data_IF_287857033030
#
_entry.id   IF_287857033030
#
_cell.length_a   1.000
_cell.length_b   1.000
_cell.length_c   1.000
_cell.angle_alpha   90.00
_cell.angle_beta   90.00
_cell.angle_gamma   90.00
#
_symmetry.space_group_name_H-M   'P 1'
#
loop_
_entity.id
_entity.type
_entity.pdbx_description
1 polymer ?
#
# COMPACT_ATOMS: atom_id res chain seq x y z
N UNK A 1 22.32 -5.16 -22.81
CA UNK A 1 21.92 -4.93 -21.64
C UNK A 1 20.36 -6.41 -21.48
N UNK A 2 20.71 -7.03 -20.83
CA UNK A 2 19.55 -7.96 -20.44
C UNK A 2 18.75 -7.10 -19.72
N UNK A 3 17.36 -8.03 -19.69
CA UNK A 3 15.82 -7.30 -19.61
C UNK A 3 15.89 -7.59 -17.71
N UNK A 4 15.88 -6.10 -17.20
CA UNK A 4 16.03 -6.48 -15.64
C UNK A 4 14.44 -6.59 -15.35
N UNK A 5 14.30 -7.26 -14.63
CA UNK A 5 13.03 -7.87 -14.21
C UNK A 5 11.99 -6.84 -13.76
N UNK A 6 10.93 -6.60 -14.23
CA UNK A 6 10.34 -5.32 -13.78
C UNK A 6 9.82 -5.54 -12.56
N UNK A 7 9.37 -6.79 -11.80
CA UNK A 7 9.56 -6.46 -10.16
C UNK A 7 10.54 -6.04 -9.36
N UNK A 8 12.01 -6.46 -9.87
CA UNK A 8 13.38 -5.33 -9.31
C UNK A 8 13.40 -4.17 -9.35
N UNK A 9 12.71 -3.68 -10.53
CA UNK A 9 12.39 -1.96 -10.56
C UNK A 9 11.31 -1.46 -9.74
N UNK A 10 10.30 -2.36 -9.35
CA UNK A 10 9.64 -1.95 -8.71
C UNK A 10 9.78 -2.16 -7.15
N UNK A 11 10.18 -2.83 -6.59
CA UNK A 11 10.95 -3.13 -5.57
C UNK A 11 12.38 -2.52 -5.20
N UNK A 12 12.90 -1.68 -6.07
CA UNK A 12 13.68 -0.84 -5.60
C UNK A 12 12.73 0.37 -5.75
N UNK A 13 11.73 1.05 -6.26
CA UNK A 13 11.13 2.17 -6.08
C UNK A 13 10.67 2.34 -4.56
N UNK A 14 9.74 1.44 -4.10
CA UNK A 14 9.49 1.33 -2.67
C UNK A 14 10.64 1.49 -1.31
N UNK A 15 11.67 0.49 -2.33
CA UNK A 15 12.88 0.97 -0.88
C UNK A 15 13.52 2.50 -0.84
N UNK A 16 13.72 2.59 -1.83
CA UNK A 16 13.63 4.48 -1.61
C UNK A 16 13.18 5.18 -1.03
N UNK A 17 11.52 5.00 -0.72
CA UNK A 17 10.57 5.51 -0.10
C UNK A 17 10.54 4.92 1.22
N UNK A 18 11.92 4.05 1.61
CA UNK A 18 11.68 3.01 2.89
C UNK A 18 10.34 2.11 3.52
N UNK A 19 9.48 2.41 2.68
CA UNK A 19 8.06 1.23 2.11
C UNK A 19 8.38 0.08 2.08
N UNK A 20 8.47 -0.97 2.61
CA UNK A 20 7.94 -2.15 2.91
C UNK A 20 7.16 -2.75 1.69
N UNK A 21 7.72 -3.40 0.25
CA UNK A 21 7.27 -3.78 -0.87
C UNK A 21 6.51 -5.02 0.10
N UNK A 22 5.72 -4.93 0.24
CA UNK A 22 4.57 -6.31 0.12
C UNK A 22 3.58 -6.44 -0.68
N UNK A 23 3.79 -6.96 -2.12
CA UNK A 23 2.94 -6.72 -3.17
C UNK A 23 1.34 -7.62 -2.54
N UNK A 24 1.70 -8.74 -1.64
CA UNK A 24 -0.16 -9.38 -0.95
C UNK A 24 -0.28 -8.70 0.08
N UNK A 25 0.07 -7.79 0.30
CA UNK A 25 -0.51 -6.85 1.62
C UNK A 25 -1.77 -6.32 1.44
N UNK A 26 -2.69 -6.29 1.96
CA UNK A 26 -4.47 -6.16 1.60
C UNK A 26 -4.41 -4.52 1.41
N UNK A 27 -3.83 -3.88 2.01
CA UNK A 27 -3.83 -2.15 2.12
C UNK A 27 -3.11 -2.10 0.44
N UNK A 28 -2.25 -2.55 0.03
CA UNK A 28 -1.23 -1.86 -0.53
C UNK A 28 -1.87 -2.71 -2.23
N UNK A 29 -2.64 -3.70 -1.86
CA UNK A 29 -3.26 -4.67 -2.99
C UNK A 29 -4.72 -3.56 -3.18
N UNK A 30 -5.20 -3.48 -2.72
CA UNK A 30 -6.45 -2.38 -2.26
C UNK A 30 -6.46 -1.55 -3.00
N UNK A 31 -5.70 -0.87 -2.91
CA UNK A 31 -4.99 0.96 -3.40
C UNK A 31 -4.70 0.47 -4.79
N UNK A 32 -3.75 -0.16 -5.75
CA UNK A 32 -3.14 -0.28 -6.63
C UNK A 32 -4.62 -0.96 -7.72
N UNK A 33 -5.48 -1.62 -7.39
CA UNK A 33 -7.03 -1.95 -7.69
C UNK A 33 -7.59 -0.66 -8.11
N UNK A 34 -7.63 -0.01 -6.54
CA UNK A 34 -8.37 1.27 -7.04
C UNK A 34 -7.76 2.94 -7.04
N UNK A 35 -6.60 2.60 -8.10
CA UNK A 35 -5.85 3.67 -8.67
C UNK A 35 -5.61 4.43 -7.53
N UNK A 36 -5.22 4.08 -6.51
CA UNK A 36 -4.72 5.58 -5.60
C UNK A 36 -3.59 5.89 -5.61
N UNK A 37 -3.20 5.86 -5.91
CA UNK A 37 -1.57 5.73 -6.56
C UNK A 37 -0.28 5.67 -5.65
N UNK A 38 0.49 6.08 -5.15
CA UNK A 38 1.80 5.60 -4.15
C UNK A 38 1.72 5.65 -2.62
N UNK A 39 1.47 5.20 -1.66
CA UNK A 39 1.85 5.07 -0.28
C UNK A 39 2.50 6.78 0.08
N UNK A 40 2.20 7.62 0.83
CA UNK A 40 2.39 8.82 1.44
C UNK A 40 3.12 8.49 2.77
N UNK A 41 2.65 7.88 3.41
CA UNK A 41 2.90 7.15 4.35
C UNK A 41 3.07 5.95 4.86
N UNK A 42 4.05 5.51 6.07
CA UNK A 42 4.02 3.48 6.43
C UNK A 42 2.71 3.60 6.86
N UNK A 43 2.78 2.28 7.07
CA UNK A 43 1.53 1.60 8.17
C UNK A 43 1.19 2.52 9.47
N UNK A 44 -0.15 2.74 9.83
CA UNK A 44 -0.07 3.06 11.36
C UNK A 44 -1.67 2.21 12.02
N UNK A 45 -1.33 2.37 13.01
CA UNK A 45 -3.10 1.64 13.76
C UNK A 45 -3.48 3.03 14.51
N UNK A 46 -4.76 2.83 14.36
CA UNK A 46 -5.76 4.01 14.60
C UNK A 46 -7.04 3.37 15.38
N UNK A 47 -7.26 3.44 16.38
CA UNK A 47 -9.02 2.70 17.28
C UNK A 47 -9.26 1.18 16.59
N UNK A 48 -8.52 0.06 16.44
CA UNK A 48 -8.63 -0.63 16.07
C UNK A 48 -8.63 -1.39 14.62
N UNK A 49 -7.84 -0.15 14.02
CA UNK A 49 -7.66 -0.30 12.36
C UNK A 49 -6.44 0.30 12.06
N UNK A 50 -5.74 -0.85 10.58
CA UNK A 50 -4.50 -0.54 10.28
C UNK A 50 -4.65 0.53 9.06
N UNK A 51 -3.77 1.02 8.64
CA UNK A 51 -4.07 2.50 7.87
C UNK A 51 -3.10 2.61 7.07
N UNK A 52 -2.96 2.92 5.88
CA UNK A 52 -2.09 3.96 5.32
C UNK A 52 -2.61 4.79 4.23
N UNK A 53 -1.95 6.14 4.22
CA UNK A 53 -2.48 7.29 3.02
C UNK A 53 -1.77 7.00 1.83
N UNK A 54 -2.46 7.33 1.03
CA UNK A 54 -1.97 7.44 -0.61
C UNK A 54 -2.25 8.26 -1.11
N UNK A 55 -1.90 8.57 -2.73
CA UNK A 55 -2.35 10.23 -3.18
C UNK A 55 -3.15 10.64 -3.34
N UNK A 56 -4.37 9.48 -3.38
CA UNK A 56 -5.83 9.41 -3.65
C UNK A 56 -7.05 9.38 -2.26
N UNK A 57 -5.96 8.69 -1.07
CA UNK A 57 -7.63 8.76 0.09
C UNK A 57 -6.67 8.16 0.88
N UNK A 58 -6.88 7.40 2.02
CA UNK A 58 -6.43 6.82 3.23
C UNK A 58 -7.26 5.32 3.12
N UNK A 59 -6.55 4.07 2.66
CA UNK A 59 -6.58 2.31 3.51
C UNK A 59 -6.85 2.64 4.51
N UNK A 60 -7.96 1.93 4.84
CA UNK A 60 -7.82 1.33 6.24
C UNK A 60 -8.89 -0.07 6.31
N UNK A 61 -8.21 -0.64 7.31
CA UNK A 61 -8.89 -2.26 7.81
C UNK A 61 -8.97 -3.07 8.79
N UNK A 62 -10.29 -3.28 9.61
CA UNK A 62 -10.17 -3.67 11.08
C UNK A 62 -8.92 -4.65 10.90
N UNK A 63 -8.29 -4.72 12.31
CA UNK A 63 -7.32 -5.58 12.76
C UNK A 63 -7.73 -7.11 12.83
N UNK A 64 -7.12 -7.48 11.70
CA UNK A 64 -7.19 -9.10 11.96
C UNK A 64 -8.85 -9.42 10.79
N UNK A 65 -9.10 -8.60 10.09
CA UNK A 65 -10.03 -8.59 8.81
C UNK A 65 -9.79 -8.24 7.85
N UNK A 66 -8.58 -8.52 7.72
CA UNK A 66 -8.06 -8.32 6.00
C UNK A 66 -8.58 -8.48 4.72
N UNK A 67 -9.95 -8.77 4.72
CA UNK A 67 -10.83 -8.98 3.51
C UNK A 67 -11.70 -7.69 3.34
N UNK A 68 -11.91 -6.97 4.35
CA UNK A 68 -13.29 -6.14 4.55
C UNK A 68 -11.90 -4.53 4.62
N UNK A 69 -11.15 -4.91 3.27
CA UNK A 69 -10.39 -3.45 3.08
C UNK A 69 -11.06 -2.38 2.85
N UNK A 70 -11.27 -0.79 3.17
CA UNK A 70 -11.90 0.47 2.06
C UNK A 70 -11.04 1.65 2.44
N UNK A 71 -11.35 2.66 1.61
CA UNK A 71 -10.92 4.27 1.88
C UNK A 71 -11.50 4.85 1.49
N UNK A 72 -11.03 6.05 2.28
CA UNK A 72 -11.48 7.63 2.38
C UNK A 72 -11.05 8.32 1.28
N UNK A 73 -11.56 9.06 1.00
CA UNK A 73 -11.02 9.96 0.32
C UNK A 73 -10.38 10.90 0.66
N UNK A 74 -9.59 11.71 0.05
CA UNK A 74 -8.90 13.37 1.33
C UNK A 74 -9.73 13.98 1.34
#
# INVERSE_FOLDING_TARGET
PGEVPLEMIRRNAWDILDIPFNPDAAIGRYAREHNLGVPLTGEFDVAGYRCQGFVNGIVHVVIGQWGQVSHTNW
#
